data_IF_259631688728
#
_entry.id   IF_259631688728
#
_cell.length_a   1.000
_cell.length_b   1.000
_cell.length_c   1.000
_cell.angle_alpha   90.00
_cell.angle_beta   90.00
_cell.angle_gamma   90.00
#
_symmetry.space_group_name_H-M   'P 1'
#
loop_
_entity.id
_entity.type
_entity.pdbx_description
1 polymer ?
#
# COMPACT_ATOMS: atom_id res chain seq x y z
N UNK A 1 21.65 7.93 40.61
CA UNK A 1 20.70 6.80 40.62
C UNK A 1 19.79 7.49 40.13
N UNK A 2 19.00 6.64 38.96
CA UNK A 2 18.15 7.38 38.26
C UNK A 2 18.58 7.71 36.55
N UNK A 3 19.83 6.99 35.91
CA UNK A 3 20.02 7.14 34.79
C UNK A 3 19.95 6.11 33.72
N UNK A 4 18.25 5.70 34.17
CA UNK A 4 18.14 4.58 33.61
C UNK A 4 16.48 4.51 33.22
N UNK A 5 16.22 5.41 32.23
CA UNK A 5 14.57 5.26 31.44
C UNK A 5 14.52 6.38 30.39
N UNK A 6 15.36 6.38 29.83
CA UNK A 6 15.19 7.10 27.92
C UNK A 6 16.20 6.25 27.18
N UNK A 7 16.16 5.04 27.12
CA UNK A 7 15.92 4.56 25.32
C UNK A 7 15.12 4.20 24.52
N UNK A 8 14.99 5.44 24.21
CA UNK A 8 14.36 6.01 23.17
C UNK A 8 14.16 4.64 22.41
N UNK A 9 12.93 4.15 22.03
CA UNK A 9 12.95 2.58 21.16
C UNK A 9 13.78 3.47 19.83
N UNK A 10 14.53 3.17 19.18
CA UNK A 10 15.34 4.04 18.16
C UNK A 10 15.17 2.42 17.24
N UNK A 11 14.48 2.44 16.26
CA UNK A 11 14.44 1.55 15.57
C UNK A 11 15.07 1.64 14.20
N UNK A 12 16.25 1.57 13.63
CA UNK A 12 16.74 1.67 12.63
C UNK A 12 16.54 0.45 11.42
N UNK A 13 16.27 0.52 10.58
CA UNK A 13 16.26 -0.76 9.20
C UNK A 13 18.18 -0.69 8.51
N UNK A 14 18.15 -1.86 7.86
CA UNK A 14 19.07 -2.06 6.93
C UNK A 14 18.91 -0.74 6.05
N UNK A 15 20.03 -1.05 5.27
CA UNK A 15 19.86 0.22 3.56
C UNK A 15 18.97 -0.87 2.61
N UNK A 16 17.91 -0.51 2.35
CA UNK A 16 17.34 -1.49 1.32
C UNK A 16 17.02 -0.65 0.10
N UNK A 17 16.55 -1.98 -0.75
CA UNK A 17 16.38 -1.33 -2.71
C UNK A 17 14.79 -2.18 -2.40
N UNK A 18 13.64 -1.25 -2.98
CA UNK A 18 12.62 -1.61 -3.90
C UNK A 18 12.53 -2.98 -4.74
N UNK A 19 12.14 -4.19 -4.24
CA UNK A 19 11.78 -4.82 -5.10
C UNK A 19 10.34 -4.30 -5.96
N UNK A 20 11.09 -4.55 -7.49
CA UNK A 20 9.53 -4.30 -8.16
C UNK A 20 8.46 -5.40 -7.90
N UNK A 21 8.36 -6.39 -8.03
CA UNK A 21 7.51 -7.50 -7.66
C UNK A 21 6.71 -6.96 -6.40
N UNK A 22 7.32 -7.22 -5.14
CA UNK A 22 6.95 -6.82 -3.72
C UNK A 22 6.12 -5.84 -4.04
N UNK A 23 6.99 -4.68 -4.75
CA UNK A 23 6.13 -2.80 -4.76
C UNK A 23 5.00 -3.24 -5.26
N UNK A 24 5.31 -3.97 -6.33
CA UNK A 24 3.58 -4.13 -7.06
C UNK A 24 2.47 -4.82 -6.25
N UNK A 25 3.09 -5.65 -5.09
CA UNK A 25 2.46 -6.47 -4.56
C UNK A 25 1.50 -5.48 -3.36
N UNK A 26 2.28 -4.76 -2.94
CA UNK A 26 1.92 -3.77 -2.00
C UNK A 26 1.18 -2.59 -2.76
N UNK A 27 1.55 -2.04 -3.72
CA UNK A 27 0.52 -1.01 -4.50
C UNK A 27 -0.82 -1.47 -4.51
N UNK A 28 -1.33 -2.83 -5.02
CA UNK A 28 -1.98 -3.52 -5.30
C UNK A 28 -3.12 -3.80 -3.96
N UNK A 29 -2.32 -3.96 -2.64
CA UNK A 29 -3.11 -4.20 -1.65
C UNK A 29 -3.45 -2.85 -1.20
N UNK A 30 -2.64 -1.69 -1.32
CA UNK A 30 -3.30 -0.39 -1.22
C UNK A 30 -4.55 0.09 -1.71
N UNK A 31 -4.36 -0.14 -3.13
CA UNK A 31 -5.82 0.25 -4.20
C UNK A 31 -7.17 -0.73 -3.56
N UNK A 32 -6.59 -1.83 -3.47
CA UNK A 32 -7.97 -2.83 -3.35
C UNK A 32 -8.36 -2.30 -1.75
N UNK A 33 -7.86 -1.89 -0.81
CA UNK A 33 -7.96 -1.48 0.72
C UNK A 33 -9.00 -0.47 0.49
N UNK A 34 -9.10 0.02 -0.45
CA UNK A 34 -9.66 1.74 -0.89
C UNK A 34 -11.36 1.17 -0.93
N UNK A 35 -12.42 2.17 -0.02
CA UNK A 35 -13.82 2.04 -0.41
C UNK A 35 -14.25 1.80 -1.46
N UNK A 36 -13.88 3.04 -2.49
CA UNK A 36 -14.34 3.10 -3.66
C UNK A 36 -14.17 1.96 -4.56
N UNK A 37 -12.49 1.49 -4.58
CA UNK A 37 -12.12 1.01 -5.15
C UNK A 37 -13.01 -0.66 -5.08
N UNK A 38 -12.91 -1.52 -3.72
CA UNK A 38 -13.60 -2.37 -3.33
C UNK A 38 -15.46 -1.87 -3.89
N UNK A 39 -15.71 -1.11 -3.54
CA UNK A 39 -17.49 -0.82 -4.48
C UNK A 39 -17.33 -1.26 -5.77
N UNK A 40 -16.62 -0.15 -6.36
CA UNK A 40 -16.33 -0.24 -7.72
C UNK A 40 -16.38 -1.97 -8.53
N UNK A 41 -15.28 -2.80 -8.05
CA UNK A 41 -14.76 -4.34 -8.04
C UNK A 41 -16.22 -4.71 -8.15
N UNK A 42 -16.95 -4.68 -6.78
CA UNK A 42 -18.32 -5.08 -6.27
C UNK A 42 -19.66 -5.22 -7.39
N UNK A 43 -19.63 -3.72 -7.69
CA UNK A 43 -20.74 -3.40 -8.92
C UNK A 43 -20.39 -4.47 -9.75
N UNK A 44 -18.92 -3.78 -10.42
CA UNK A 44 -18.41 -4.74 -11.68
C UNK A 44 -18.98 -6.06 -12.21
N UNK A 45 -18.33 -6.78 -10.34
CA UNK A 45 -18.37 -8.14 -10.74
C UNK A 45 -19.84 -8.41 -11.06
N UNK A 46 -21.10 -8.29 -10.08
CA UNK A 46 -22.29 -8.28 -9.85
C UNK A 46 -23.09 -7.86 -11.25
N UNK A 47 -22.90 -6.82 -12.23
CA UNK A 47 -23.09 -6.69 -13.54
C UNK A 47 -22.54 -7.63 -14.17
N UNK A 48 -21.60 -8.17 -13.94
CA UNK A 48 -20.98 -9.07 -14.95
C UNK A 48 -22.03 -10.62 -14.81
N UNK A 49 -22.43 -10.79 -13.42
CA UNK A 49 -23.35 -12.56 -12.94
C UNK A 49 -24.38 -11.73 -13.42
N UNK A 50 -25.07 -10.70 -13.48
CA UNK A 50 -26.38 -10.61 -14.21
C UNK A 50 -26.52 -10.38 -15.64
N UNK A 51 -25.80 -10.02 -16.24
CA UNK A 51 -25.17 -9.91 -17.45
C UNK A 51 -25.98 -11.45 -18.18
N UNK A 52 -24.37 -11.79 -17.61
CA UNK A 52 -24.58 -13.57 -17.80
C UNK A 52 -25.52 -14.54 -17.21
N UNK A 53 -26.81 -14.19 -16.19
CA UNK A 53 -28.03 -14.67 -16.07
C UNK A 53 -28.73 -14.71 -16.94
N UNK A 54 -28.85 -12.98 -17.36
CA UNK A 54 -29.72 -13.02 -18.42
C UNK A 54 -29.34 -13.61 -19.88
N UNK A 55 -28.25 -13.69 -20.13
CA UNK A 55 -27.78 -14.00 -20.99
C UNK A 55 -28.20 -15.74 -21.37
N UNK A 56 -27.67 -16.31 -20.56
CA UNK A 56 -28.35 -17.78 -19.78
C UNK A 56 -30.04 -18.07 -20.53
N UNK A 57 -30.79 -17.13 -19.56
CA UNK A 57 -32.29 -17.17 -19.88
C UNK A 57 -32.37 -16.83 -21.04
N UNK A 58 -31.61 -16.61 -22.16
CA UNK A 58 -32.22 -15.93 -23.51
C UNK A 58 -32.64 -14.57 -23.39
N UNK A 59 -32.68 -13.40 -22.35
CA UNK A 59 -33.67 -12.33 -22.30
C UNK A 59 -32.41 -11.51 -23.01
N UNK A 60 -31.23 -11.19 -23.25
CA UNK A 60 -30.39 -10.36 -23.92
C UNK A 60 -29.89 -11.20 -25.27
N UNK A 61 -29.48 -10.58 -25.95
CA UNK A 61 -28.92 -11.00 -27.32
C UNK A 61 -27.35 -11.42 -27.21
N UNK A 62 -26.48 -12.22 -27.78
CA UNK A 62 -25.27 -11.95 -27.68
C UNK A 62 -24.42 -11.36 -27.40
N UNK A 63 -24.63 -10.16 -28.47
CA UNK A 63 -23.67 -9.09 -28.47
C UNK A 63 -23.44 -7.98 -27.14
N UNK A 64 -24.36 -7.48 -26.66
CA UNK A 64 -24.88 -6.84 -25.27
C UNK A 64 -23.53 -7.47 -24.39
N UNK A 65 -24.14 -8.95 -24.06
CA UNK A 65 -23.50 -9.85 -23.24
C UNK A 65 -21.80 -9.78 -23.20
N UNK A 66 -21.18 -9.86 -24.93
CA UNK A 66 -19.78 -10.15 -25.44
C UNK A 66 -19.37 -8.82 -24.89
N UNK A 67 -19.84 -7.71 -25.10
CA UNK A 67 -19.54 -5.99 -24.99
C UNK A 67 -19.09 -5.92 -23.58
N UNK A 68 -20.25 -6.17 -22.20
CA UNK A 68 -20.23 -6.29 -21.17
C UNK A 68 -19.10 -7.47 -20.71
N UNK A 69 -18.67 -8.32 -21.22
CA UNK A 69 -17.61 -9.40 -20.15
C UNK A 69 -15.80 -8.69 -21.25
N UNK A 70 -15.99 -7.91 -21.98
CA UNK A 70 -14.70 -7.49 -22.74
C UNK A 70 -14.48 -6.40 -21.90
N UNK A 71 -15.58 -5.63 -21.41
CA UNK A 71 -15.17 -4.22 -20.75
C UNK A 71 -15.19 -5.07 -19.04
N UNK A 72 -15.40 -5.76 -19.19
CA UNK A 72 -15.31 -6.63 -17.37
C UNK A 72 -13.63 -6.91 -17.42
N UNK A 73 -13.00 -7.75 -18.20
CA UNK A 73 -11.64 -8.27 -18.83
C UNK A 73 -10.83 -6.72 -18.77
N UNK A 74 -11.43 -5.32 -19.23
CA UNK A 74 -10.30 -4.69 -19.55
C UNK A 74 -9.79 -3.57 -18.14
N UNK A 75 -11.48 -4.05 -17.22
CA UNK A 75 -11.55 -2.94 -15.94
C UNK A 75 -10.45 -3.87 -15.46
N UNK A 76 -10.55 -5.32 -14.82
CA UNK A 76 -9.96 -6.07 -14.30
C UNK A 76 -8.25 -6.18 -14.64
N UNK A 77 -8.25 -5.95 -15.71
CA UNK A 77 -6.50 -6.05 -15.78
C UNK A 77 -6.19 -4.06 -15.71
N UNK A 78 -6.79 -3.73 -15.97
CA UNK A 78 -6.98 -2.40 -15.04
C UNK A 78 -6.13 -2.29 -13.73
N UNK A 79 -7.33 -2.75 -13.25
CA UNK A 79 -7.05 -2.56 -11.85
C UNK A 79 -5.55 -3.23 -11.15
N UNK A 80 -5.81 -4.62 -11.92
CA UNK A 80 -4.31 -5.33 -11.81
C UNK A 80 -3.32 -5.23 -11.94
N UNK A 81 -2.63 -4.69 -12.97
CA UNK A 81 -1.55 -4.63 -13.79
C UNK A 81 -1.55 -3.38 -14.51
N UNK A 82 -2.12 -2.39 -14.83
CA UNK A 82 -1.63 -1.16 -15.20
C UNK A 82 -1.46 0.03 -14.30
N UNK A 83 -2.67 0.02 -13.57
CA UNK A 83 -2.83 0.69 -12.11
C UNK A 83 -1.51 0.92 -11.60
N UNK A 84 -1.08 -0.19 -10.50
CA UNK A 84 -0.20 -0.80 -9.66
C UNK A 84 1.36 -0.37 -10.43
N UNK A 85 1.54 -0.84 -11.58
CA UNK A 85 2.61 -0.50 -12.79
C UNK A 85 2.51 1.00 -13.24
N UNK A 86 1.84 1.77 -13.03
CA UNK A 86 2.17 2.96 -13.40
C UNK A 86 2.57 3.76 -12.79
N UNK A 87 2.01 3.44 -11.59
CA UNK A 87 2.69 4.45 -10.15
C UNK A 87 3.77 3.70 -9.70
N UNK A 88 4.14 2.58 -10.06
CA UNK A 88 5.50 2.06 -9.50
C UNK A 88 6.81 2.81 -10.83
N UNK A 89 6.42 2.90 -12.43
CA UNK A 89 6.95 4.02 -13.14
C UNK A 89 6.82 4.96 -12.69
N UNK A 90 6.18 5.73 -12.45
CA UNK A 90 6.21 7.18 -12.02
C UNK A 90 6.84 7.53 -10.85
N UNK A 91 7.26 6.52 -9.75
CA UNK A 91 7.61 6.82 -8.95
C UNK A 91 9.08 6.97 -8.41
N UNK A 92 10.00 8.12 -8.80
CA UNK A 92 11.63 8.39 -8.65
C UNK A 92 12.04 7.37 -7.31
N UNK A 93 10.93 7.31 -6.49
CA UNK A 93 11.53 6.83 -4.89
C UNK A 93 11.67 5.02 -4.84
N UNK A 94 11.18 4.92 -6.00
CA UNK A 94 10.98 2.79 -5.89
C UNK A 94 12.80 2.81 -6.42
N UNK A 95 13.43 3.59 -7.09
CA UNK A 95 14.66 3.67 -7.78
C UNK A 95 16.08 3.76 -6.73
N UNK A 96 15.69 4.25 -5.55
CA UNK A 96 16.34 4.70 -4.54
C UNK A 96 17.27 3.73 -3.64
N UNK A 97 17.96 3.88 -2.76
CA UNK A 97 18.30 3.22 -1.44
C UNK A 97 17.54 3.73 -0.62
N UNK A 98 17.27 3.39 0.20
CA UNK A 98 16.93 3.90 1.74
C UNK A 98 17.06 3.19 2.95
N UNK A 99 17.15 3.96 3.93
CA UNK A 99 17.15 3.89 5.05
C UNK A 99 16.32 4.69 5.90
N UNK A 100 14.81 3.45 6.66
CA UNK A 100 14.24 3.80 7.66
C UNK A 100 14.72 4.05 9.07
N UNK A 101 14.82 5.16 9.63
CA UNK A 101 15.00 5.47 11.65
C UNK A 101 13.16 5.84 12.09
N UNK A 102 13.07 5.02 13.02
CA UNK A 102 12.13 5.07 13.84
C UNK A 102 12.11 5.54 15.20
N UNK A 103 11.38 6.69 15.84
CA UNK A 103 11.85 6.79 17.06
C UNK A 103 10.02 7.29 17.86
N UNK A 104 10.23 7.83 18.67
CA UNK A 104 8.90 7.92 19.47
C UNK A 104 8.62 9.39 19.06
N UNK A 105 9.42 10.33 18.47
CA UNK A 105 9.01 11.68 18.13
C UNK A 105 8.87 11.48 16.42
N UNK A 106 9.50 10.88 15.78
CA UNK A 106 9.26 11.34 14.35
C UNK A 106 9.83 9.73 13.78
N UNK A 107 9.36 9.83 12.33
CA UNK A 107 9.68 9.05 11.40
C UNK A 107 10.58 9.96 10.51
N UNK A 108 11.98 9.19 10.42
CA UNK A 108 13.33 9.56 9.37
C UNK A 108 13.59 8.39 8.26
N UNK A 109 13.27 9.36 6.82
CA UNK A 109 14.24 8.57 5.77
C UNK A 109 15.26 9.01 5.27
N UNK A 110 16.12 7.90 5.44
CA UNK A 110 17.54 8.43 4.90
C UNK A 110 17.81 7.88 3.08
N UNK A 111 18.64 8.90 2.24
CA UNK A 111 18.97 8.49 1.34
C UNK A 111 20.55 8.80 1.62
N UNK A 112 20.68 8.39 0.25
CA UNK A 112 22.53 8.78 -0.13
C UNK A 112 22.65 9.92 -0.23
N UNK A 113 21.49 10.79 -0.54
CA UNK A 113 21.86 11.97 -0.99
C UNK A 113 21.30 12.70 0.24
N UNK A 114 20.73 12.52 1.32
CA UNK A 114 20.40 13.55 2.60
C UNK A 114 19.15 12.43 3.27
N UNK A 115 18.96 13.55 4.30
CA UNK A 115 17.92 12.78 5.19
C UNK A 115 16.53 14.21 5.26
N UNK A 116 15.31 12.93 5.42
CA UNK A 116 13.47 14.17 5.47
C UNK A 116 13.59 13.15 6.49
N UNK A 117 13.17 14.31 7.51
CA UNK A 117 12.35 13.81 9.00
C UNK A 117 10.92 14.02 9.61
N UNK A 118 9.84 13.57 9.13
CA UNK A 118 8.49 14.19 9.61
C UNK A 118 8.16 13.38 11.44
N UNK A 119 7.18 14.44 11.80
CA UNK A 119 6.38 14.22 13.35
C UNK A 119 5.47 13.42 12.84
N UNK A 120 4.97 12.38 13.93
CA UNK A 120 3.90 11.42 13.79
C UNK A 120 2.39 12.02 13.68
N UNK A 121 2.42 13.18 13.96
CA UNK A 121 1.19 14.09 13.67
C UNK A 121 1.12 14.77 12.16
N UNK A 122 2.05 14.37 11.53
CA UNK A 122 1.95 14.60 9.77
C UNK A 122 1.18 13.26 8.86
N UNK A 123 1.39 12.47 9.80
CA UNK A 123 0.72 11.17 8.73
C UNK A 123 -0.87 11.03 9.50
N UNK A 124 -1.72 10.94 8.06
CA UNK A 124 -3.22 10.93 8.38
C UNK A 124 -3.52 9.54 8.48
N UNK A 125 -3.11 8.62 8.71
CA UNK A 125 -3.12 7.12 9.36
C UNK A 125 -1.67 6.08 8.23
N UNK A 126 -2.35 4.89 8.76
CA UNK A 126 -1.93 3.62 8.33
C UNK A 126 -2.27 2.67 7.55
N UNK A 127 -1.52 1.64 7.52
CA UNK A 127 -1.98 0.37 7.04
C UNK A 127 -0.79 -0.81 6.99
N UNK A 128 -0.65 -1.83 7.30
CA UNK A 128 -0.25 -3.01 7.26
C UNK A 128 -0.34 -3.63 6.03
N UNK A 129 0.51 -4.26 4.89
CA UNK A 129 0.14 -5.56 4.02
C UNK A 129 1.28 -6.64 4.08
N UNK A 130 1.23 -7.86 3.71
CA UNK A 130 2.29 -8.65 4.02
C UNK A 130 3.47 -8.67 4.31
N UNK A 131 4.05 -7.51 3.55
CA UNK A 131 5.39 -7.78 3.01
C UNK A 131 6.38 -5.98 3.63
N UNK A 132 5.13 -5.19 3.84
CA UNK A 132 5.41 -3.57 3.75
C UNK A 132 4.22 -3.09 4.82
N UNK A 133 5.02 -1.58 5.43
CA UNK A 133 3.80 -0.65 6.25
C UNK A 133 3.59 0.53 5.56
N UNK A 134 2.27 0.86 5.32
CA UNK A 134 2.03 1.73 4.53
C UNK A 134 1.67 3.42 5.43
N UNK A 135 2.63 4.11 5.15
CA UNK A 135 2.29 5.38 6.00
C UNK A 135 1.58 6.30 5.45
N UNK A 136 0.51 6.79 5.26
CA UNK A 136 -0.10 7.99 4.65
C UNK A 136 -0.01 9.21 5.34
N UNK A 137 0.80 10.60 4.33
CA UNK A 137 0.88 11.84 4.61
C UNK A 137 -0.87 12.51 4.08
N UNK A 138 -1.78 11.46 3.19
CA UNK A 138 -3.58 12.28 2.75
C UNK A 138 -3.65 11.06 1.86
N UNK A 139 -4.96 11.17 1.58
CA UNK A 139 -5.69 10.17 0.50
C UNK A 139 -4.83 10.03 -1.02
N UNK A 140 -3.69 10.68 -1.03
CA UNK A 140 -3.22 10.57 -2.32
C UNK A 140 -1.80 9.76 -2.20
N UNK A 141 -1.22 10.53 -0.88
CA UNK A 141 0.51 10.47 -1.35
C UNK A 141 0.59 9.80 0.23
N UNK A 142 1.74 8.96 -0.15
CA UNK A 142 1.65 8.15 1.29
C UNK A 142 3.58 7.31 0.62
N UNK A 143 4.03 6.74 2.18
CA UNK A 143 4.95 5.91 1.70
C UNK A 143 5.08 4.58 2.47
N UNK A 144 5.60 3.98 1.41
CA UNK A 144 6.27 2.63 1.86
C UNK A 144 7.35 1.66 2.54
N UNK A 145 7.27 1.02 3.27
CA UNK A 145 9.12 0.29 3.86
C UNK A 145 8.54 -1.09 4.00
N UNK A 146 9.51 -1.96 3.67
CA UNK A 146 9.66 -3.23 4.30
C UNK A 146 9.26 -3.59 5.03
N UNK A 147 9.00 -4.63 5.91
CA UNK A 147 9.04 -5.14 7.37
C UNK A 147 10.61 -5.92 6.86
N UNK A 148 11.24 -6.50 6.07
CA UNK A 148 12.35 -7.39 5.78
C UNK A 148 13.27 -6.52 6.24
N UNK A 149 13.54 -5.10 6.04
CA UNK A 149 14.53 -4.36 6.47
C UNK A 149 14.80 -4.19 7.53
N UNK A 150 14.37 -4.72 8.60
CA UNK A 150 14.03 -4.87 9.87
C UNK A 150 14.26 -6.19 10.74
N UNK A 151 14.60 -6.45 11.71
CA UNK A 151 15.38 -7.23 12.08
C UNK A 151 14.11 -8.04 13.11
N UNK A 152 13.89 -9.35 12.66
CA UNK A 152 12.68 -10.27 12.97
C UNK A 152 11.70 -9.97 14.41
N UNK A 153 11.80 -9.28 15.13
CA UNK A 153 11.66 -9.20 16.45
C UNK A 153 11.06 -7.64 16.44
N UNK A 154 11.63 -6.67 15.82
CA UNK A 154 11.44 -5.46 15.73
C UNK A 154 9.91 -4.99 15.03
N UNK A 155 9.47 -5.93 13.93
CA UNK A 155 8.29 -6.01 13.80
C UNK A 155 6.90 -5.36 14.37
N UNK A 156 6.98 -6.25 15.57
CA UNK A 156 5.53 -6.22 16.51
C UNK A 156 6.23 -4.58 17.50
N UNK A 157 7.31 -4.52 17.32
CA UNK A 157 7.81 -3.44 18.15
C UNK A 157 7.55 -2.00 17.10
N UNK A 158 7.31 -2.08 15.99
CA UNK A 158 7.55 -0.93 14.75
C UNK A 158 5.94 -0.82 14.83
N UNK A 159 5.18 -1.95 14.38
CA UNK A 159 3.28 -2.08 14.87
C UNK A 159 2.69 -1.64 15.63
N UNK A 160 3.17 -1.48 17.01
CA UNK A 160 3.04 -0.82 18.56
C UNK A 160 3.09 0.69 18.23
N UNK A 161 4.30 0.60 17.61
CA UNK A 161 4.51 2.20 17.59
C UNK A 161 3.96 3.56 17.14
N UNK A 162 3.87 2.60 15.61
CA UNK A 162 3.04 3.41 14.55
C UNK A 162 1.20 3.46 15.12
N UNK A 163 1.38 2.27 16.08
CA UNK A 163 -0.03 2.12 15.97
C UNK A 163 -0.41 3.16 17.39
N UNK A 164 -0.03 3.36 18.04
CA UNK A 164 0.23 4.60 19.31
C UNK A 164 0.13 5.51 19.05
N UNK A 165 0.61 6.20 18.21
CA UNK A 165 0.79 7.46 17.33
C UNK A 165 -0.12 8.06 15.79
N UNK A 166 -0.73 7.09 15.37
CA UNK A 166 -1.22 6.97 14.13
C UNK A 166 -2.39 6.54 14.08
N UNK A 167 -3.74 7.12 13.76
CA UNK A 167 -4.70 6.66 13.43
C UNK A 167 -5.38 5.68 12.53
N UNK A 168 -5.73 3.92 12.87
CA UNK A 168 -6.00 3.50 11.73
C UNK A 168 -7.39 3.60 10.55
#
# INVERSE_FOLDING_TARGET
MEENCLLSLRMVSAFFTFEKGKVIQALRYHFISRKEIKIMIVLVNVFALVSAALYFFKKIQPLPFLLSSVMWFILMITFWYLLPSSVYKRSQTFKERFRVRLDEQRFTLETENGSKSWEWPQFSGWMESPLYFHLYFNSRTFFIFPKEAFEGEEEHAIRKLIASHIPK
#
